data_IF_654609374263
#
_entry.id   IF_654609374263
#
_cell.length_a   1.000
_cell.length_b   1.000
_cell.length_c   1.000
_cell.angle_alpha   90.00
_cell.angle_beta   90.00
_cell.angle_gamma   90.00
#
_symmetry.space_group_name_H-M   'P 1'
#
loop_
_entity.id
_entity.type
_entity.pdbx_description
1 polymer ?
#
# COMPACT_ATOMS: atom_id res chain seq x y z
N UNK A 1 90.31 12.96 29.66
CA UNK A 1 88.89 13.35 30.44
C UNK A 1 88.06 13.99 29.23
N UNK A 2 88.57 14.31 27.44
CA UNK A 2 87.39 14.57 26.37
C UNK A 2 86.41 13.25 26.70
N UNK A 3 87.11 11.82 26.47
CA UNK A 3 86.61 10.91 25.94
C UNK A 3 85.40 10.01 26.80
N UNK A 4 86.15 9.92 27.92
CA UNK A 4 85.22 9.52 28.99
C UNK A 4 83.65 10.23 29.02
N UNK A 5 83.49 11.77 28.61
CA UNK A 5 82.68 12.74 29.07
C UNK A 5 81.51 12.84 27.61
N UNK A 6 82.50 12.71 26.49
CA UNK A 6 81.72 12.65 25.24
C UNK A 6 80.94 11.25 24.94
N UNK A 7 81.52 9.99 26.03
CA UNK A 7 80.60 8.77 26.12
C UNK A 7 79.60 9.05 27.16
N UNK A 8 79.63 9.58 28.12
CA UNK A 8 78.53 9.76 29.05
C UNK A 8 77.50 10.52 28.41
N UNK A 9 77.81 11.80 27.71
CA UNK A 9 76.22 12.29 27.00
C UNK A 9 76.27 11.49 26.12
N UNK A 10 77.21 10.49 25.81
CA UNK A 10 76.15 9.95 24.08
C UNK A 10 75.87 8.90 24.96
N UNK A 11 75.56 8.09 25.92
CA UNK A 11 75.15 7.57 26.60
C UNK A 11 73.62 8.04 27.50
N UNK A 12 73.93 8.89 27.92
CA UNK A 12 72.39 9.76 28.28
C UNK A 12 71.92 10.16 27.16
N UNK A 13 72.14 10.40 25.99
CA UNK A 13 71.51 11.10 24.84
C UNK A 13 70.71 10.02 24.14
N UNK A 14 71.45 8.28 24.17
CA UNK A 14 70.57 7.16 23.93
C UNK A 14 69.75 6.85 24.75
N UNK A 15 69.63 6.94 25.86
CA UNK A 15 68.99 6.48 27.18
C UNK A 15 67.79 7.87 26.57
N UNK A 16 67.61 8.72 26.40
CA UNK A 16 66.89 9.74 26.20
C UNK A 16 65.87 9.30 24.71
N UNK A 17 66.53 9.09 24.18
CA UNK A 17 65.82 8.73 22.52
C UNK A 17 65.57 7.44 23.03
N UNK A 18 66.05 6.43 23.82
CA UNK A 18 65.15 5.09 24.05
C UNK A 18 63.97 5.77 24.69
N UNK A 19 63.92 6.50 25.70
CA UNK A 19 62.72 6.57 26.66
C UNK A 19 61.39 7.36 25.50
N UNK A 20 62.05 8.01 24.77
CA UNK A 20 60.99 8.74 23.68
C UNK A 20 60.85 8.01 22.91
N UNK A 21 60.97 6.76 22.48
CA UNK A 21 60.80 5.69 21.40
C UNK A 21 60.04 4.82 21.76
N UNK A 22 60.06 4.74 23.43
CA UNK A 22 59.43 3.81 24.10
C UNK A 22 57.68 4.34 24.37
N UNK A 23 57.93 5.43 24.81
CA UNK A 23 56.57 6.37 25.23
C UNK A 23 55.66 6.30 23.45
N UNK A 24 56.58 6.69 22.97
CA UNK A 24 55.87 6.78 20.73
C UNK A 24 55.58 5.31 21.22
N UNK A 25 55.77 3.95 21.50
CA UNK A 25 55.90 2.79 20.95
C UNK A 25 54.30 2.79 21.51
N UNK A 26 54.09 3.20 23.00
CA UNK A 26 52.95 2.80 23.80
C UNK A 26 52.14 3.73 23.45
N UNK A 27 52.08 5.43 22.72
CA UNK A 27 51.03 6.25 22.62
C UNK A 27 50.45 5.30 21.45
N UNK A 28 51.34 4.29 20.15
CA UNK A 28 50.67 4.32 19.12
C UNK A 28 50.01 2.96 19.33
N UNK A 29 50.44 1.96 20.30
CA UNK A 29 49.97 0.92 21.08
C UNK A 29 48.85 1.16 21.27
N UNK A 30 48.11 2.32 22.07
CA UNK A 30 46.94 2.76 22.91
C UNK A 30 45.96 3.12 21.41
N UNK A 31 46.44 3.76 21.08
CA UNK A 31 45.71 4.20 19.52
C UNK A 31 45.39 3.28 18.79
N UNK A 32 46.33 1.81 18.31
CA UNK A 32 45.72 1.00 17.58
C UNK A 32 44.73 0.29 18.43
N UNK A 33 44.79 0.49 19.63
CA UNK A 33 43.69 -0.71 20.53
C UNK A 33 42.34 0.39 20.22
N UNK A 34 42.33 1.37 20.06
CA UNK A 34 41.02 2.51 20.01
C UNK A 34 40.66 1.98 18.74
N UNK A 35 41.58 2.19 17.83
CA UNK A 35 41.09 2.06 16.41
C UNK A 35 40.61 0.49 16.03
N UNK A 36 40.83 -0.94 16.66
CA UNK A 36 40.67 -1.63 16.93
C UNK A 36 39.18 -2.24 17.36
N UNK A 37 39.00 -1.08 17.96
CA UNK A 37 38.10 -1.03 18.97
C UNK A 37 36.67 -0.41 17.98
N UNK A 38 37.17 0.73 17.70
CA UNK A 38 36.09 1.44 16.64
C UNK A 38 35.50 0.56 15.25
N UNK A 39 36.72 -0.27 14.65
CA UNK A 39 36.62 -1.44 13.38
C UNK A 39 35.67 -2.25 14.01
N UNK A 40 35.31 -2.94 15.46
CA UNK A 40 34.64 -3.55 15.72
C UNK A 40 32.75 -3.44 16.06
N UNK A 41 33.34 -2.41 16.53
CA UNK A 41 32.11 -1.44 16.48
C UNK A 41 31.27 -1.36 15.34
N UNK A 42 32.25 -0.47 14.26
CA UNK A 42 31.37 -0.22 12.47
C UNK A 42 31.47 -1.67 12.15
N UNK A 43 31.98 -2.85 12.14
CA UNK A 43 31.36 -4.01 11.94
C UNK A 43 30.31 -4.22 12.36
N UNK A 44 30.07 -4.38 13.67
CA UNK A 44 29.07 -4.73 14.44
C UNK A 44 27.70 -3.67 13.76
N UNK A 45 27.67 -2.43 13.53
CA UNK A 45 27.07 -1.77 13.17
C UNK A 45 26.31 -1.84 11.22
N UNK A 46 27.53 -2.29 10.58
CA UNK A 46 27.27 -2.84 9.32
C UNK A 46 26.54 -3.98 9.14
N UNK A 47 26.71 -4.75 10.32
CA UNK A 47 26.02 -6.06 9.95
C UNK A 47 24.41 -5.71 10.42
N UNK A 48 24.04 -4.74 11.68
CA UNK A 48 22.58 -4.75 11.59
C UNK A 48 22.12 -4.06 10.76
N UNK A 49 22.60 -3.16 10.29
CA UNK A 49 22.44 -2.15 9.37
C UNK A 49 22.05 -2.71 7.86
N UNK A 50 22.62 -3.96 7.53
CA UNK A 50 22.83 -4.72 6.56
C UNK A 50 21.29 -5.42 6.65
N UNK A 51 21.18 -5.87 7.51
CA UNK A 51 20.69 -7.17 7.98
C UNK A 51 19.40 -6.42 7.66
N UNK A 52 18.99 -5.01 8.68
CA UNK A 52 17.66 -4.18 8.48
C UNK A 52 17.44 -4.13 6.97
N UNK A 53 18.15 -3.46 5.79
CA UNK A 53 18.62 -3.09 5.07
C UNK A 53 17.60 -4.18 4.08
N UNK A 54 17.85 -5.28 4.27
CA UNK A 54 17.37 -6.82 3.58
C UNK A 54 16.30 -7.31 3.72
N UNK A 55 15.65 -6.77 5.24
CA UNK A 55 14.09 -6.92 5.65
C UNK A 55 13.64 -6.15 4.72
N UNK A 56 14.23 -4.65 5.13
CA UNK A 56 13.19 -3.87 4.18
C UNK A 56 13.25 -3.80 2.74
N UNK A 57 13.81 -4.36 1.89
CA UNK A 57 13.82 -5.14 0.72
C UNK A 57 12.97 -5.96 0.36
N UNK A 58 13.08 -6.89 1.43
CA UNK A 58 12.05 -8.30 0.97
C UNK A 58 10.50 -7.35 1.40
N UNK A 59 10.37 -6.57 2.74
CA UNK A 59 8.51 -5.77 2.63
C UNK A 59 8.14 -5.01 1.68
N UNK A 60 9.82 -4.60 1.34
CA UNK A 60 9.10 -3.65 -0.29
C UNK A 60 8.68 -4.67 -1.34
N UNK A 61 9.19 -5.61 -1.56
CA UNK A 61 8.93 -6.88 -3.09
C UNK A 61 7.56 -7.01 -1.76
N UNK A 62 7.48 -7.42 -1.03
CA UNK A 62 5.64 -7.80 -0.12
C UNK A 62 4.50 -7.09 -0.54
N UNK A 63 4.99 -5.64 -0.46
CA UNK A 63 4.26 -4.41 -0.39
C UNK A 63 4.31 -4.24 -1.93
N UNK A 64 5.08 -4.03 -2.79
CA UNK A 64 4.89 -3.06 -3.80
C UNK A 64 3.92 -4.65 -4.93
N UNK A 65 4.13 -6.26 -4.02
CA UNK A 65 2.80 -6.90 -5.04
C UNK A 65 1.62 -7.02 -4.66
N UNK A 66 1.52 -6.61 -3.46
CA UNK A 66 0.30 -6.37 -2.08
C UNK A 66 -0.69 -5.19 -2.58
N UNK A 67 0.18 -4.23 -3.54
CA UNK A 67 -0.51 -2.76 -4.12
C UNK A 67 -0.39 -3.12 -5.09
N UNK A 68 -0.13 -3.68 -6.37
CA UNK A 68 -0.37 -4.38 -7.54
C UNK A 68 -1.37 -4.94 -7.44
N UNK A 69 -1.56 -6.24 -6.81
CA UNK A 69 -2.96 -6.82 -6.60
C UNK A 69 -4.12 -5.62 -6.40
N UNK A 70 -4.19 -4.82 -5.16
CA UNK A 70 -4.99 -4.15 -4.64
C UNK A 70 -4.98 -3.26 -5.98
N UNK A 71 -4.71 -2.29 -6.72
CA UNK A 71 -4.79 -1.87 -7.72
C UNK A 71 -5.83 -2.57 -9.06
N UNK A 72 -5.33 -3.74 -9.16
CA UNK A 72 -5.83 -4.71 -9.99
C UNK A 72 -6.98 -5.07 -9.71
N UNK A 73 -7.47 -5.35 -8.36
CA UNK A 73 -9.06 -5.86 -7.93
C UNK A 73 -9.90 -4.41 -8.17
N UNK A 74 -9.50 -3.26 -7.99
CA UNK A 74 -9.57 -2.04 -7.67
C UNK A 74 -10.44 -1.65 -9.44
N UNK A 75 -9.10 -1.87 -9.98
CA UNK A 75 -9.64 -1.21 -11.55
C UNK A 75 -11.30 -2.22 -12.04
N UNK A 76 -10.88 -3.83 -11.60
CA UNK A 76 -12.15 -4.69 -11.84
C UNK A 76 -13.03 -4.62 -11.30
N UNK A 77 -12.95 -3.87 -10.05
CA UNK A 77 -14.42 -3.30 -9.55
C UNK A 77 -14.69 -2.20 -9.97
N UNK A 78 -14.52 -1.12 -10.11
CA UNK A 78 -14.75 -0.24 -10.44
C UNK A 78 -15.57 -0.19 -12.42
N UNK A 79 -14.77 -1.42 -12.92
CA UNK A 79 -15.06 -1.64 -14.35
C UNK A 79 -16.80 -2.44 -13.91
N UNK A 80 -17.25 -2.86 -13.10
CA UNK A 80 -18.19 -4.28 -12.42
C UNK A 80 -19.33 -2.80 -12.05
N UNK A 81 -18.97 -1.67 -11.37
CA UNK A 81 -19.72 -0.78 -10.76
C UNK A 81 -20.27 -0.13 -11.91
N UNK A 82 -18.97 0.19 -13.04
CA UNK A 82 -19.91 1.26 -14.21
C UNK A 82 -20.78 0.58 -15.02
N UNK A 83 -20.80 -1.06 -14.98
CA UNK A 83 -21.72 -1.84 -15.87
C UNK A 83 -23.34 -2.31 -14.95
N UNK A 84 -22.93 -2.43 -13.40
CA UNK A 84 -23.85 -2.58 -13.17
C UNK A 84 -24.50 -1.17 -12.72
N UNK A 85 -24.09 0.37 -12.60
CA UNK A 85 -24.64 1.57 -12.84
C UNK A 85 -25.21 1.56 -14.01
N UNK A 86 -25.12 1.26 -15.26
CA UNK A 86 -26.02 1.38 -16.45
C UNK A 86 -27.13 0.39 -16.12
N UNK A 87 -26.76 -0.95 -16.27
CA UNK A 87 -27.71 -1.98 -15.79
C UNK A 87 -29.20 -1.23 -14.82
N UNK A 88 -29.05 -0.63 -13.72
CA UNK A 88 -29.94 -0.30 -12.59
C UNK A 88 -30.36 1.37 -13.29
N UNK A 89 -29.55 2.24 -13.84
CA UNK A 89 -30.34 3.18 -14.95
C UNK A 89 -30.95 2.41 -15.54
N UNK A 90 -30.65 1.48 -16.63
CA UNK A 90 -31.54 1.05 -17.51
C UNK A 90 -32.80 0.63 -16.88
N UNK A 91 -32.99 0.06 -15.80
CA UNK A 91 -34.31 -0.87 -15.06
C UNK A 91 -34.74 0.18 -14.73
N UNK A 92 -34.03 1.42 -13.97
CA UNK A 92 -35.33 2.90 -13.71
C UNK A 92 -35.65 3.50 -14.64
N UNK A 93 -34.88 3.86 -16.50
CA UNK A 93 -36.08 4.19 -17.44
C UNK A 93 -36.75 3.42 -17.83
N UNK A 94 -36.66 1.96 -17.86
CA UNK A 94 -37.74 1.36 -18.28
C UNK A 94 -39.35 0.73 -16.88
N UNK A 95 -38.86 1.65 -15.65
CA UNK A 95 -39.82 1.10 -15.16
C UNK A 95 -40.80 2.57 -14.88
N UNK A 96 -39.78 3.84 -15.30
CA UNK A 96 -40.22 5.29 -15.38
C UNK A 96 -40.65 5.92 -16.86
N UNK A 97 -40.80 5.21 -17.85
CA UNK A 97 -41.02 5.16 -19.08
C UNK A 97 -42.75 5.81 -19.18
N UNK A 98 -42.96 6.78 -19.56
CA UNK A 98 -44.05 7.05 -20.04
C UNK A 98 -45.24 6.46 -20.17
N UNK A 99 -45.06 5.40 -20.75
CA UNK A 99 -45.95 4.39 -21.64
C UNK A 99 -46.43 3.12 -20.18
N UNK A 100 -45.52 3.55 -19.56
CA UNK A 100 -45.98 2.68 -17.90
C UNK A 100 -46.77 3.31 -17.12
N UNK A 101 -46.07 4.77 -17.28
CA UNK A 101 -47.20 5.87 -16.28
C UNK A 101 -48.09 6.09 -16.85
N UNK A 102 -47.92 6.62 -17.96
CA UNK A 102 -49.18 7.12 -19.08
C UNK A 102 -50.44 6.43 -19.44
N UNK A 103 -50.39 5.05 -18.72
CA UNK A 103 -51.44 4.33 -18.94
C UNK A 103 -52.29 4.13 -17.61
N UNK A 104 -51.78 4.50 -16.86
CA UNK A 104 -52.54 5.07 -15.26
C UNK A 104 -52.65 5.84 -15.30
N UNK A 105 -52.31 6.95 -15.66
CA UNK A 105 -53.18 8.80 -15.73
C UNK A 105 -54.13 8.44 -16.67
N UNK A 106 -54.46 8.13 -17.95
CA UNK A 106 -55.09 8.30 -18.84
C UNK A 106 -56.24 6.77 -18.75
N UNK A 107 -56.19 6.26 -17.93
CA UNK A 107 -57.35 5.58 -17.50
C UNK A 107 -57.58 5.43 -16.08
N UNK A 108 -57.02 6.70 -15.63
CA UNK A 108 -57.74 6.84 -13.61
C UNK A 108 -58.84 8.17 -14.31
N UNK A 109 -58.34 9.01 -14.86
CA UNK A 109 -59.04 9.92 -15.07
C UNK A 109 -60.48 9.51 -16.24
N UNK A 110 -60.60 8.67 -15.98
CA UNK A 110 -61.87 8.01 -17.12
C UNK A 110 -62.76 6.73 -16.17
N UNK A 111 -62.12 6.72 -15.16
CA UNK A 111 -63.34 5.47 -14.76
C UNK A 111 -63.72 5.67 -13.15
N UNK A 112 -64.33 6.71 -13.36
CA UNK A 112 -65.28 7.23 -12.06
C UNK A 112 -66.86 7.04 -12.80
N UNK A 113 -67.13 6.69 -13.36
CA UNK A 113 -68.27 6.54 -14.10
C UNK A 113 -68.61 4.94 -14.66
N UNK A 114 -69.02 4.22 -14.01
CA UNK A 114 -69.66 2.79 -14.38
C UNK A 114 -68.81 1.84 -15.37
N UNK A 115 -68.39 1.00 -15.06
CA UNK A 115 -68.68 -0.58 -15.33
C UNK A 115 -67.78 -1.33 -14.60
N UNK A 116 -68.15 -2.24 -13.49
CA UNK A 116 -67.29 -2.89 -12.34
C UNK A 116 -67.44 -4.63 -12.44
N UNK A 117 -66.66 -4.50 -13.89
CA UNK A 117 -66.12 -6.10 -13.73
C UNK A 117 -64.98 -6.78 -14.84
N UNK A 118 -64.34 -5.70 -15.72
CA UNK A 118 -63.27 -6.64 -16.50
C UNK A 118 -61.83 -5.85 -16.07
N UNK A 119 -62.00 -4.13 -15.66
CA UNK A 119 -60.80 -3.25 -15.74
C UNK A 119 -59.67 -3.97 -14.61
N UNK A 120 -59.99 -4.65 -13.44
CA UNK A 120 -59.05 -4.54 -12.79
C UNK A 120 -58.09 -6.11 -13.34
N UNK A 121 -58.35 -6.52 -14.59
CA UNK A 121 -57.45 -7.80 -14.64
C UNK A 121 -56.47 -7.21 -16.08
N UNK A 122 -57.18 -6.47 -16.57
CA UNK A 122 -55.93 -6.10 -17.80
C UNK A 122 -54.79 -4.72 -17.14
N UNK A 123 -55.35 -4.54 -15.80
CA UNK A 123 -54.38 -4.15 -15.08
C UNK A 123 -53.14 -4.09 -14.64
N UNK A 124 -53.84 -5.21 -13.78
CA UNK A 124 -52.71 -6.24 -13.12
C UNK A 124 -51.52 -6.65 -14.07
N UNK A 125 -51.75 -6.90 -15.47
CA UNK A 125 -51.01 -7.97 -16.57
C UNK A 125 -50.26 -6.65 -17.24
N UNK A 126 -50.34 -4.94 -17.20
CA UNK A 126 -49.18 -4.61 -17.49
C UNK A 126 -48.21 -4.63 -16.64
N UNK A 127 -48.61 -4.32 -15.34
CA UNK A 127 -47.77 -3.96 -14.19
C UNK A 127 -47.20 -5.15 -13.97
N UNK A 128 -47.87 -6.40 -13.97
CA UNK A 128 -47.24 -7.87 -14.10
C UNK A 128 -45.77 -8.07 -15.54
N UNK A 129 -46.36 -7.75 -16.32
CA UNK A 129 -45.70 -7.70 -17.91
C UNK A 129 -44.51 -6.64 -17.34
N UNK A 130 -44.73 -5.41 -17.42
CA UNK A 130 -43.52 -4.39 -16.78
C UNK A 130 -42.51 -4.89 -15.79
N UNK A 131 -42.81 -5.49 -14.83
CA UNK A 131 -42.27 -5.96 -13.59
C UNK A 131 -41.37 -7.18 -14.20
N UNK A 132 -42.03 -8.46 -15.05
CA UNK A 132 -41.28 -9.38 -15.71
C UNK A 132 -40.40 -8.92 -16.37
N UNK A 133 -40.57 -8.12 -17.03
CA UNK A 133 -39.37 -7.36 -18.25
C UNK A 133 -38.28 -7.33 -16.72
N UNK A 134 -38.06 -6.21 -16.29
CA UNK A 134 -37.23 -5.73 -15.04
C UNK A 134 -36.73 -6.62 -14.65
N UNK A 135 -37.10 -7.73 -13.97
CA UNK A 135 -36.71 -8.86 -12.92
C UNK A 135 -35.99 -10.17 -14.31
N UNK A 136 -36.53 -9.77 -15.51
CA UNK A 136 -35.92 -10.82 -16.46
C UNK A 136 -34.65 -10.47 -17.33
N UNK A 137 -34.15 -8.99 -17.26
CA UNK A 137 -33.35 -7.65 -17.56
C UNK A 137 -31.94 -8.10 -16.40
N UNK A 138 -32.73 -7.56 -15.04
CA UNK A 138 -31.53 -7.79 -13.64
C UNK A 138 -31.07 -8.87 -13.59
N UNK A 139 -31.97 -10.22 -13.58
CA UNK A 139 -31.30 -11.59 -13.71
C UNK A 139 -30.39 -11.96 -15.20
N UNK A 140 -30.67 -11.68 -16.11
CA UNK A 140 -29.88 -11.70 -17.61
C UNK A 140 -28.48 -10.64 -17.13
N UNK A 141 -28.50 -9.51 -16.93
CA UNK A 141 -27.52 -9.03 -16.27
C UNK A 141 -26.69 -9.54 -15.16
N UNK A 142 -27.34 -9.98 -14.05
CA UNK A 142 -26.81 -10.52 -12.84
C UNK A 142 -25.73 -11.62 -13.09
N UNK A 143 -26.20 -12.81 -14.16
CA UNK A 143 -25.64 -13.71 -14.81
C UNK A 143 -24.03 -13.32 -15.62
N UNK A 144 -24.37 -12.15 -16.64
CA UNK A 144 -23.27 -11.42 -17.28
C UNK A 144 -22.19 -10.90 -16.67
N UNK A 145 -22.50 -10.09 -15.25
CA UNK A 145 -21.30 -9.66 -14.63
C UNK A 145 -21.22 -10.66 -13.50
N UNK A 146 -22.00 -11.50 -13.70
CA UNK A 146 -21.37 -12.56 -11.71
C UNK A 146 -22.06 -11.38 -10.84
N UNK A 147 -22.77 -10.56 -11.17
CA UNK A 147 -23.66 -9.71 -9.41
C UNK A 147 -23.81 -10.03 -8.96
N UNK A 148 -23.79 -10.64 -7.65
CA UNK A 148 -24.78 -11.08 -6.14
C UNK A 148 -26.09 -9.88 -6.08
N UNK A 149 -25.30 -8.44 -6.03
CA UNK A 149 -26.29 -7.50 -6.01
C UNK A 149 -27.07 -7.03 -7.19
N UNK A 150 -27.08 -7.19 -8.19
CA UNK A 150 -27.78 -7.53 -9.01
C UNK A 150 -29.07 -8.78 -9.14
N UNK A 151 -28.55 -9.65 -8.60
CA UNK A 151 -29.33 -11.15 -8.01
C UNK A 151 -30.45 -11.07 -7.33
N UNK A 152 -29.90 -10.29 -6.17
CA UNK A 152 -30.53 -9.92 -5.14
C UNK A 152 -31.81 -8.99 -5.18
N UNK A 153 -31.49 -7.76 -6.21
CA UNK A 153 -32.54 -7.08 -6.52
C UNK A 153 -33.30 -7.20 -7.34
N UNK A 154 -32.70 -8.40 -7.99
CA UNK A 154 -33.94 -9.22 -9.45
C UNK A 154 -35.50 -9.80 -8.42
N UNK A 155 -34.53 -10.51 -7.24
CA UNK A 155 -35.43 -11.47 -6.68
C UNK A 155 -36.60 -10.54 -6.00
N UNK A 156 -35.90 -9.24 -5.00
CA UNK A 156 -36.95 -8.38 -4.54
C UNK A 156 -37.57 -7.85 -5.12
N UNK A 157 -37.10 -7.22 -6.40
CA UNK A 157 -38.07 -6.49 -7.59
C UNK A 157 -39.45 -7.00 -7.89
N UNK A 158 -39.30 -9.00 -7.99
CA UNK A 158 -40.39 -10.08 -7.67
C UNK A 158 -41.46 -9.95 -7.01
N UNK A 159 -40.90 -9.75 -5.43
CA UNK A 159 -41.71 -10.04 -4.69
C UNK A 159 -42.71 -8.71 -4.11
N UNK A 160 -42.29 -7.32 -4.22
CA UNK A 160 -42.81 -6.15 -3.93
C UNK A 160 -42.75 -4.56 -4.67
N UNK A 161 -43.29 -3.80 -4.77
CA UNK A 161 -43.42 -2.50 -5.68
C UNK A 161 -42.09 -2.07 -5.22
N UNK A 162 -41.74 -1.01 -6.08
CA UNK A 162 -41.02 0.09 -5.98
C UNK A 162 -40.77 0.55 -4.73
N UNK A 163 -40.89 0.52 -3.64
CA UNK A 163 -40.74 1.40 -2.61
C UNK A 163 -39.57 0.73 -1.73
N UNK A 164 -39.77 -0.48 -1.76
CA UNK A 164 -38.12 -1.59 -1.42
C UNK A 164 -37.38 -1.27 -2.11
N UNK A 165 -37.77 -1.29 -3.15
CA UNK A 165 -36.23 -1.32 -4.36
C UNK A 165 -35.73 0.25 -4.39
N UNK A 166 -36.32 1.00 -4.19
CA UNK A 166 -36.04 2.65 -4.71
C UNK A 166 -35.18 2.45 -2.69
N UNK A 167 -35.33 1.66 -1.64
CA UNK A 167 -34.46 2.02 -0.72
C UNK A 167 -33.38 0.80 -0.87
N UNK A 168 -33.10 0.05 -1.12
CA UNK A 168 -32.15 -1.01 -2.00
C UNK A 168 -31.46 -0.26 -2.58
N UNK A 169 -31.48 0.44 -3.58
CA UNK A 169 -30.91 1.43 -4.42
C UNK A 169 -30.04 2.70 -3.50
N UNK A 170 -31.00 2.85 -2.59
CA UNK A 170 -29.98 4.04 -1.69
C UNK A 170 -29.10 3.58 -0.75
N UNK A 171 -29.55 2.23 -0.61
CA UNK A 171 -28.54 1.58 0.23
C UNK A 171 -27.68 1.03 -0.34
N UNK A 172 -27.30 0.65 -1.60
CA UNK A 172 -26.46 0.08 -2.56
C UNK A 172 -25.86 1.42 -2.50
N UNK A 173 -26.08 2.67 -3.38
CA UNK A 173 -25.21 3.63 -3.27
C UNK A 173 -24.33 4.18 -2.16
N UNK A 174 -24.95 4.05 -0.78
CA UNK A 174 -24.02 4.32 -0.24
C UNK A 174 -23.04 3.77 0.35
N UNK A 175 -23.15 2.38 0.42
CA UNK A 175 -22.04 1.28 0.56
C UNK A 175 -21.25 1.19 -0.44
N UNK A 176 -21.61 1.63 -1.82
CA UNK A 176 -20.72 1.54 -2.83
C UNK A 176 -19.29 3.21 -2.70
N UNK A 177 -20.13 4.10 -1.97
CA UNK A 177 -19.55 5.19 -1.71
C UNK A 177 -18.77 5.02 -0.85
N UNK A 178 -19.04 4.00 0.13
CA UNK A 178 -18.03 3.49 1.50
C UNK A 178 -17.04 2.59 0.78
N UNK A 179 -17.62 1.96 0.33
CA UNK A 179 -16.14 1.12 -0.66
C UNK A 179 -15.48 1.72 -1.24
N UNK A 180 -15.63 3.07 -2.36
CA UNK A 180 -14.81 4.05 -2.98
C UNK A 180 -13.75 4.73 -1.91
N UNK A 181 -14.38 5.46 -1.05
CA UNK A 181 -13.55 5.82 -0.19
C UNK A 181 -12.88 5.18 0.09
N UNK A 182 -12.75 3.66 0.91
CA UNK A 182 -11.88 2.75 1.26
C UNK A 182 -10.95 2.48 0.90
N UNK A 183 -11.42 2.30 -0.86
CA UNK A 183 -10.14 2.02 -1.99
C UNK A 183 -9.31 3.66 -2.17
N UNK A 184 -9.61 4.74 -1.69
CA UNK A 184 -8.69 5.70 -2.05
C UNK A 184 -7.70 5.89 -0.81
N UNK A 185 -8.75 5.42 0.57
CA UNK A 185 -7.53 5.47 1.28
C UNK A 185 -6.67 4.20 1.31
N UNK A 186 -6.96 3.27 1.16
CA UNK A 186 -6.05 1.87 0.98
C UNK A 186 -5.16 2.77 -0.49
N UNK A 187 -5.26 3.10 -1.65
CA UNK A 187 -4.10 3.75 -2.50
C UNK A 187 -3.49 5.00 -1.73
N UNK A 188 -3.92 5.58 -0.60
CA UNK A 188 -3.29 6.92 -0.05
C UNK A 188 -1.60 6.06 0.32
N UNK A 189 -2.61 5.26 1.32
CA UNK A 189 -1.60 4.30 2.27
C UNK A 189 -0.92 3.44 0.99
N UNK A 190 -0.62 3.21 0.33
CA UNK A 190 -0.06 2.22 -0.61
C UNK A 190 1.53 2.88 -1.23
N UNK A 191 0.86 4.05 -1.82
CA UNK A 191 1.82 5.20 -1.80
C UNK A 191 2.78 5.81 -0.97
N UNK A 192 2.35 5.97 -0.07
CA UNK A 192 2.91 6.78 1.12
C UNK A 192 4.01 5.83 1.70
N UNK A 193 3.25 4.41 1.93
CA UNK A 193 4.41 3.30 2.42
C UNK A 193 5.48 2.84 1.40
N UNK A 194 5.25 2.83 0.23
CA UNK A 194 6.27 2.50 -0.77
C UNK A 194 7.00 3.49 -1.09
N UNK A 195 6.81 5.22 -0.84
CA UNK A 195 8.02 5.96 -0.74
C UNK A 195 8.31 6.13 0.66
N UNK A 196 8.02 5.88 1.86
CA UNK A 196 8.71 5.66 2.84
C UNK A 196 9.77 4.74 3.39
N UNK A 197 9.35 3.70 2.52
CA UNK A 197 9.73 2.71 2.38
C UNK A 197 11.33 2.76 1.33
N UNK A 198 11.32 3.23 0.08
CA UNK A 198 12.15 3.40 -0.84
C UNK A 198 13.04 4.39 0.22
N UNK A 199 13.17 5.31 0.51
CA UNK A 199 13.56 6.83 1.27
C UNK A 199 14.17 5.93 2.16
N UNK A 200 13.84 4.93 2.92
CA UNK A 200 14.50 4.46 4.26
C UNK A 200 15.68 3.55 3.75
N UNK A 201 15.60 2.75 2.51
CA UNK A 201 16.23 1.58 2.36
C UNK A 201 17.57 2.34 1.32
N UNK A 202 16.92 3.43 0.60
CA UNK A 202 18.28 4.62 0.41
C UNK A 202 18.93 5.35 1.47
N UNK A 203 18.32 5.65 2.11
CA UNK A 203 19.29 6.00 3.59
C UNK A 203 20.34 4.49 4.29
N UNK A 204 19.68 3.07 4.28
CA UNK A 204 20.19 2.56 4.96
C UNK A 204 21.13 1.68 3.53
N UNK A 205 21.57 2.12 2.67
CA UNK A 205 22.31 1.57 1.76
C UNK A 205 23.47 3.01 1.67
N UNK A 206 23.03 3.64 1.82
CA UNK A 206 24.15 5.13 1.83
C UNK A 206 25.07 4.69 3.20
N UNK A 207 24.28 4.15 4.56
CA UNK A 207 24.68 4.50 5.25
C UNK A 207 25.70 2.49 5.64
N UNK A 208 25.61 1.51 4.95
CA UNK A 208 26.39 0.56 4.94
C UNK A 208 27.49 0.76 3.91
N UNK A 209 27.40 1.62 2.90
CA UNK A 209 28.39 2.10 1.83
C UNK A 209 29.73 3.01 3.02
N UNK A 210 28.99 3.93 3.69
CA UNK A 210 30.10 4.54 4.60
C UNK A 210 30.28 4.35 5.09
N UNK A 211 29.71 2.75 6.84
CA UNK A 211 30.18 2.02 7.27
C UNK A 211 31.61 1.00 6.52
N UNK A 212 31.19 0.80 5.26
CA UNK A 212 32.25 0.08 4.70
C UNK A 212 33.31 0.80 4.30
N UNK A 213 33.05 2.20 3.63
CA UNK A 213 34.54 2.84 3.39
C UNK A 213 35.11 3.03 5.12
N UNK A 214 34.57 3.39 6.35
CA UNK A 214 35.27 3.86 7.15
C UNK A 214 36.03 2.56 8.15
N UNK A 215 35.58 1.14 7.67
CA UNK A 215 36.16 0.02 8.09
C UNK A 215 37.64 0.04 7.34
N UNK A 216 37.35 0.07 5.96
CA UNK A 216 38.43 0.07 4.79
C UNK A 216 39.60 1.26 5.74
N UNK A 217 39.41 2.05 5.58
CA UNK A 217 40.35 3.82 6.29
C UNK A 217 40.79 3.11 8.05
N UNK A 218 40.10 1.98 8.48
CA UNK A 218 40.21 1.72 9.97
C UNK A 218 41.39 1.02 9.62
N UNK A 219 41.17 0.12 8.89
CA UNK A 219 42.12 -1.06 8.81
C UNK A 219 43.54 -1.08 8.15
N UNK A 220 43.32 0.18 7.12
CA UNK A 220 44.45 1.05 6.95
C UNK A 220 45.29 1.76 7.61
N UNK A 221 44.64 2.29 8.98
CA UNK A 221 45.46 2.97 9.58
C UNK A 221 45.87 2.12 10.91
N UNK A 222 44.93 0.93 11.16
CA UNK A 222 45.64 -0.40 11.89
C UNK A 222 46.90 -1.44 11.72
N UNK A 223 47.06 -0.91 10.03
CA UNK A 223 48.44 -1.81 9.44
C UNK A 223 49.45 -0.75 9.17
N UNK A 224 49.36 0.66 8.88
CA UNK A 224 49.86 1.42 9.57
C UNK A 224 51.18 1.67 11.18
N UNK A 225 49.62 1.67 11.84
CA UNK A 225 50.32 1.45 13.06
C UNK A 225 51.00 0.32 13.39
N UNK A 226 50.90 -0.48 12.71
CA UNK A 226 51.08 -2.26 13.62
C UNK A 226 52.76 -1.99 12.67
N UNK A 227 52.81 -1.36 11.54
CA UNK A 227 54.38 -1.32 11.03
C UNK A 227 54.83 -0.77 12.32
N UNK A 228 54.60 0.91 12.28
CA UNK A 228 55.30 1.93 13.06
C UNK A 228 55.68 0.98 14.94
N UNK A 229 54.83 -0.06 15.07
CA UNK A 229 55.22 -0.71 16.38
C UNK A 229 56.59 -1.79 16.19
N UNK A 230 56.97 -2.18 15.50
CA UNK A 230 57.21 -3.04 15.11
C UNK A 230 59.03 -2.78 14.75
#
# INVERSE_FOLDING_TARGET
>A
MNSRHAYDMLMQDLAAQIANAEKDRDEKAETKAKKLQAKADAEGDLKDTTTTRDADVKYLADLTATCEQKASDFESRQQRRAEEFVAIEKAIETISNDKVKGNADEHLAVGLAQTASAFPQLRNDMHVQAKARVVSYLQKRAREFNSRVLSALAVRAEDDPFTKVKKMIKDLIVRLMGEANEEAEQKGWCDTELSTNEQTREEKTEAVETLHAEIDQLEASIAELTEDIS
#
